data_IF_018980601288
#
_entry.id   IF_018980601288
#
_cell.length_a   1.000
_cell.length_b   1.000
_cell.length_c   1.000
_cell.angle_alpha   90.00
_cell.angle_beta   90.00
_cell.angle_gamma   90.00
#
_symmetry.space_group_name_H-M   'P 1'
#
loop_
_entity.id
_entity.type
_entity.pdbx_description
1 polymer ?
#
# COMPACT_ATOMS: atom_id res chain seq x y z
N UNK A 1 46.73 38.26 30.15
CA UNK A 1 46.17 36.95 31.05
C UNK A 1 45.58 36.29 30.44
N UNK A 2 45.72 35.14 30.10
CA UNK A 2 45.03 33.66 29.81
C UNK A 2 43.97 33.65 30.54
N UNK A 3 42.74 32.94 30.44
CA UNK A 3 42.42 32.23 30.79
C UNK A 3 40.89 31.63 30.46
N UNK A 4 40.63 30.14 29.68
CA UNK A 4 39.76 30.04 28.79
C UNK A 4 38.72 29.59 29.79
N UNK A 5 37.21 29.27 29.50
CA UNK A 5 36.60 28.46 29.92
C UNK A 5 35.40 28.35 29.19
N UNK A 6 35.06 27.53 28.71
CA UNK A 6 33.70 26.80 27.87
C UNK A 6 32.88 26.56 28.61
N UNK A 7 31.63 26.73 28.75
CA UNK A 7 30.43 25.77 28.79
C UNK A 7 29.17 26.39 27.58
N UNK A 8 29.20 26.08 26.66
CA UNK A 8 27.68 26.54 26.21
C UNK A 8 26.73 24.97 25.73
N UNK A 9 26.28 24.72 27.69
CA UNK A 9 25.52 23.86 27.60
C UNK A 9 24.02 24.00 26.53
N UNK A 10 23.76 23.27 25.43
CA UNK A 10 22.56 23.36 24.49
C UNK A 10 21.85 22.90 25.46
N UNK A 11 20.43 23.00 25.40
CA UNK A 11 19.41 22.71 25.47
C UNK A 11 18.31 22.92 23.86
N UNK A 12 19.23 21.44 23.39
CA UNK A 12 18.24 21.48 22.01
C UNK A 12 16.97 20.91 22.42
N UNK A 13 15.60 21.22 22.20
CA UNK A 13 14.77 20.94 22.90
C UNK A 13 13.62 19.91 21.44
N UNK A 14 14.65 18.64 21.63
CA UNK A 14 13.83 17.99 20.49
C UNK A 14 12.22 17.52 21.42
N UNK A 15 11.54 18.28 20.59
CA UNK A 15 10.02 18.30 19.63
C UNK A 15 9.87 16.84 19.77
N UNK A 16 9.38 15.74 20.50
CA UNK A 16 9.11 14.66 20.12
C UNK A 16 7.70 14.11 19.62
N UNK A 17 7.74 14.52 18.43
CA UNK A 17 6.48 14.31 17.53
C UNK A 17 6.07 12.76 17.32
N UNK A 18 5.50 12.48 18.97
CA UNK A 18 4.98 11.45 19.02
C UNK A 18 3.99 11.07 17.32
N UNK A 19 4.42 10.42 17.15
CA UNK A 19 3.38 9.89 15.56
C UNK A 19 2.22 8.44 16.74
N UNK A 20 1.17 9.47 17.24
CA UNK A 20 0.08 8.88 17.93
C UNK A 20 -0.18 7.61 16.73
N UNK A 21 -0.23 6.00 16.91
CA UNK A 21 -0.74 5.28 15.91
C UNK A 21 -2.24 5.89 16.25
N UNK A 22 -2.56 6.68 15.38
CA UNK A 22 -4.16 6.70 15.55
C UNK A 22 -5.01 5.88 15.18
N UNK A 23 -5.39 5.22 16.35
CA UNK A 23 -6.11 4.40 16.11
C UNK A 23 -7.40 4.81 15.33
N UNK A 24 -7.76 4.11 14.28
CA UNK A 24 -8.22 4.54 12.95
C UNK A 24 -10.08 4.63 13.40
N UNK A 25 -10.18 6.20 13.63
CA UNK A 25 -11.40 6.77 14.20
C UNK A 25 -12.45 6.19 13.20
N UNK A 26 -13.15 5.45 13.58
CA UNK A 26 -14.40 4.58 13.70
C UNK A 26 -15.64 5.47 13.83
N UNK A 27 -16.81 6.00 13.09
CA UNK A 27 -17.59 6.71 13.20
C UNK A 27 -18.05 5.73 14.87
N UNK A 28 -17.80 6.89 15.80
CA UNK A 28 -18.37 5.45 17.12
C UNK A 28 -19.74 5.38 17.73
N UNK A 29 -20.91 6.03 17.10
CA UNK A 29 -22.13 5.92 17.32
C UNK A 29 -22.51 4.56 16.98
N UNK A 30 -21.75 3.44 16.08
CA UNK A 30 -22.24 2.31 15.59
C UNK A 30 -21.67 0.84 16.72
N UNK A 31 -22.39 -0.37 16.12
CA UNK A 31 -21.84 -1.30 16.18
C UNK A 31 -20.94 -1.78 15.76
N UNK A 32 -19.68 -2.50 16.14
CA UNK A 32 -18.67 -3.16 15.48
C UNK A 32 -19.13 -4.53 15.47
N UNK A 33 -18.85 -5.08 14.81
CA UNK A 33 -19.15 -6.35 14.29
C UNK A 33 -18.08 -6.96 13.80
N UNK A 34 -18.00 -8.42 14.07
CA UNK A 34 -16.90 -9.44 13.74
C UNK A 34 -16.80 -10.39 12.73
N UNK A 35 -16.48 -10.65 11.52
CA UNK A 35 -16.23 -11.92 11.23
C UNK A 35 -14.77 -12.36 10.91
N UNK A 36 -15.43 -14.10 10.79
CA UNK A 36 -13.42 -14.48 9.92
C UNK A 36 -13.17 -14.94 8.69
N UNK A 37 -12.63 -14.84 8.31
CA UNK A 37 -12.38 -16.46 7.22
C UNK A 37 -10.98 -17.19 7.75
N UNK A 38 -10.44 -17.87 7.08
CA UNK A 38 -9.10 -18.50 6.46
C UNK A 38 -7.88 -17.97 7.06
N UNK A 39 -8.03 -16.61 5.95
CA UNK A 39 -6.97 -15.75 6.28
C UNK A 39 -6.88 -14.43 6.19
N UNK A 40 -8.35 -13.94 6.61
CA UNK A 40 -8.73 -12.76 6.90
C UNK A 40 -10.18 -12.56 8.51
N UNK A 41 -9.50 -11.36 9.07
CA UNK A 41 -10.28 -11.13 10.34
C UNK A 41 -10.79 -9.63 9.64
N UNK A 42 -12.44 -9.39 9.54
CA UNK A 42 -12.58 -8.47 9.23
C UNK A 42 -13.81 -8.06 10.14
N UNK A 43 -13.52 -6.80 10.46
CA UNK A 43 -14.15 -5.68 11.43
C UNK A 43 -15.09 -4.38 10.47
N UNK A 44 -16.40 -4.53 11.44
CA UNK A 44 -17.22 -3.59 10.53
C UNK A 44 -18.17 -3.33 10.90
N UNK A 45 -18.70 -2.20 10.44
CA UNK A 45 -19.80 -1.19 10.86
C UNK A 45 -21.28 -2.32 10.39
N UNK A 46 -22.15 -2.04 11.80
CA UNK A 46 -23.15 -3.28 11.40
C UNK A 46 -24.08 -2.34 10.17
N UNK A 47 -24.43 -1.37 10.10
CA UNK A 47 -25.19 -0.98 8.48
C UNK A 47 -24.52 -1.96 7.09
N UNK A 48 -22.93 -2.35 7.71
CA UNK A 48 -22.70 -3.19 6.29
C UNK A 48 -22.96 -4.06 5.92
N UNK A 49 -23.34 -4.71 6.91
CA UNK A 49 -23.55 -6.34 6.95
C UNK A 49 -23.82 -7.37 6.04
N UNK A 50 -24.86 -6.31 5.10
CA UNK A 50 -25.04 -7.18 4.30
C UNK A 50 -24.24 -7.15 2.70
N UNK A 51 -23.25 -6.40 2.98
CA UNK A 51 -22.02 -6.08 2.08
C UNK A 51 -20.14 -6.91 1.98
N UNK A 52 -20.79 -7.77 3.69
CA UNK A 52 -19.29 -7.73 4.15
C UNK A 52 -18.99 -9.37 3.63
N UNK A 53 -20.05 -10.48 3.10
CA UNK A 53 -19.81 -11.25 2.77
C UNK A 53 -19.38 -11.49 1.33
N UNK A 54 -20.00 -10.48 0.52
CA UNK A 54 -19.12 -9.94 -1.00
C UNK A 54 -17.82 -9.68 -0.55
N UNK A 55 -17.27 -8.85 0.23
CA UNK A 55 -15.90 -8.12 0.41
C UNK A 55 -15.09 -9.28 0.65
N UNK A 56 -15.62 -10.15 2.07
CA UNK A 56 -14.68 -11.39 2.29
C UNK A 56 -14.31 -12.19 1.68
N UNK A 57 -15.62 -12.39 0.15
CA UNK A 57 -14.74 -13.36 -0.90
C UNK A 57 -14.08 -12.99 -1.48
N UNK A 58 -14.39 -11.34 -2.05
CA UNK A 58 -13.15 -11.08 -2.64
C UNK A 58 -12.14 -10.58 -2.22
N UNK A 59 -11.64 -10.57 -0.57
CA UNK A 59 -10.56 -10.84 -0.21
C UNK A 59 -10.03 -12.32 -0.28
N UNK A 60 -10.18 -13.14 0.06
CA UNK A 60 -10.04 -14.53 -0.48
C UNK A 60 -9.44 -15.09 -1.72
N UNK A 61 -10.55 -14.60 -2.50
CA UNK A 61 -9.88 -14.47 -3.82
C UNK A 61 -8.62 -13.73 -4.78
N UNK A 62 -8.65 -12.06 -4.04
CA UNK A 62 -7.60 -11.83 -4.43
C UNK A 62 -5.71 -12.14 -3.93
N UNK A 63 -6.17 -12.79 -2.73
CA UNK A 63 -5.18 -13.78 -1.68
C UNK A 63 -4.94 -14.83 -2.64
N UNK A 64 -5.93 -15.76 -3.08
CA UNK A 64 -5.70 -17.18 -3.98
C UNK A 64 -5.47 -16.83 -5.03
N UNK A 65 -5.43 -15.90 -5.81
CA UNK A 65 -4.41 -15.41 -7.04
C UNK A 65 -3.02 -14.72 -6.50
N UNK A 66 -2.71 -13.84 -6.04
CA UNK A 66 -2.21 -12.94 -5.81
C UNK A 66 -0.68 -13.25 -5.26
N UNK A 67 -1.09 -14.51 -3.93
CA UNK A 67 -0.74 -15.00 -3.11
C UNK A 67 1.22 -15.67 -3.99
N UNK A 68 0.56 -17.10 -4.74
CA UNK A 68 1.27 -17.44 -5.66
C UNK A 68 2.49 -16.63 -6.32
N UNK A 69 1.72 -15.66 -7.35
CA UNK A 69 2.14 -14.68 -8.01
C UNK A 69 3.76 -14.29 -7.16
N UNK A 70 3.42 -13.51 -6.00
CA UNK A 70 4.37 -13.01 -5.08
C UNK A 70 5.20 -14.10 -4.28
N UNK A 71 4.79 -14.95 -4.53
CA UNK A 71 5.49 -16.20 -3.60
C UNK A 71 5.82 -15.93 -2.36
N UNK A 72 4.48 -15.23 -1.53
CA UNK A 72 4.60 -14.46 -0.06
C UNK A 72 3.10 -14.87 0.14
N UNK A 73 2.91 -15.04 1.32
CA UNK A 73 1.54 -14.57 2.00
C UNK A 73 1.94 -14.21 3.72
N UNK A 74 1.15 -13.28 4.06
CA UNK A 74 1.20 -13.28 5.39
C UNK A 74 0.97 -14.51 6.48
N UNK A 75 1.48 -14.22 7.09
CA UNK A 75 1.83 -16.06 8.37
C UNK A 75 0.43 -15.45 8.92
N UNK A 76 -0.12 -14.42 9.77
CA UNK A 76 -0.98 -14.03 10.37
C UNK A 76 -2.23 -13.88 9.08
N UNK A 77 -3.44 -13.50 10.29
CA UNK A 77 -4.86 -13.46 9.25
C UNK A 77 -4.69 -11.68 8.89
N UNK A 78 -4.76 -11.28 7.99
CA UNK A 78 -4.42 -9.86 7.72
C UNK A 78 -5.88 -9.08 8.41
N UNK A 79 -6.08 -8.44 8.92
CA UNK A 79 -7.14 -7.40 9.52
C UNK A 79 -8.06 -6.81 8.38
N UNK A 80 -9.17 -6.96 8.09
CA UNK A 80 -9.80 -5.67 7.48
C UNK A 80 -10.90 -4.75 7.92
N UNK A 81 -10.57 -3.69 8.06
CA UNK A 81 -11.43 -2.59 8.28
C UNK A 81 -12.46 -2.12 7.38
N UNK A 82 -13.65 -1.97 7.59
CA UNK A 82 -14.58 -1.30 6.60
C UNK A 82 -15.70 -1.09 7.19
N UNK A 83 -15.51 0.41 6.79
CA UNK A 83 -16.38 1.31 7.47
C UNK A 83 -17.03 2.49 6.46
N UNK A 84 -17.74 3.43 6.86
CA UNK A 84 -18.57 4.50 6.23
C UNK A 84 -18.03 5.98 7.14
N UNK A 85 -17.09 6.05 7.42
CA UNK A 85 -16.26 7.01 8.03
C UNK A 85 -16.12 8.68 7.03
N UNK A 86 -16.30 8.51 5.87
CA UNK A 86 -16.20 9.47 4.81
C UNK A 86 -16.93 9.05 3.63
N UNK A 87 -17.18 9.84 2.97
CA UNK A 87 -18.36 10.37 1.54
C UNK A 87 -17.42 10.12 0.17
N UNK A 88 -16.03 9.47 0.30
CA UNK A 88 -15.14 9.46 -0.64
C UNK A 88 -14.69 8.05 -0.75
N UNK A 89 -14.28 7.24 -2.00
CA UNK A 89 -13.84 5.80 -1.67
C UNK A 89 -12.56 5.75 -1.56
N UNK A 90 -12.23 5.01 -0.86
CA UNK A 90 -10.53 5.01 -0.67
C UNK A 90 -10.03 3.82 0.24
N UNK A 91 -8.84 3.21 -0.05
CA UNK A 91 -7.94 2.28 0.58
C UNK A 91 -6.84 2.45 1.09
N UNK A 92 -6.37 1.82 1.98
CA UNK A 92 -4.79 1.55 2.39
C UNK A 92 -4.12 0.77 3.04
N UNK A 93 -3.00 0.20 3.00
CA UNK A 93 -2.52 -0.82 3.39
C UNK A 93 -1.50 -0.52 4.59
N UNK A 94 -1.67 -1.57 5.89
CA UNK A 94 -0.39 -1.23 6.69
C UNK A 94 0.13 -2.75 7.09
N UNK A 95 1.31 -3.03 7.35
CA UNK A 95 1.98 -4.12 7.86
C UNK A 95 2.26 -4.44 8.64
N UNK A 96 2.69 -3.01 9.72
CA UNK A 96 3.12 -2.78 10.65
C UNK A 96 2.51 -2.53 11.87
N UNK A 97 2.52 -2.79 13.29
CA UNK A 97 2.99 -4.25 13.72
C UNK A 97 2.09 -5.93 12.99
N UNK A 98 1.24 -5.47 12.28
CA UNK A 98 0.37 -6.65 11.53
C UNK A 98 -0.26 -6.38 10.36
N UNK A 99 -0.57 -6.69 9.52
CA UNK A 99 -0.66 -7.03 8.10
C UNK A 99 -2.54 -6.43 8.20
N UNK A 100 -2.62 -5.16 7.78
CA UNK A 100 -3.84 -4.63 7.89
C UNK A 100 -4.25 -3.96 6.60
N UNK A 101 -5.70 -4.09 6.36
CA UNK A 101 -6.33 -3.47 5.48
C UNK A 101 -7.63 -2.32 5.75
N UNK A 102 -7.84 -1.71 4.85
CA UNK A 102 -8.81 -0.33 5.50
C UNK A 102 -9.65 -0.04 4.23
N UNK A 103 -10.96 -0.19 4.40
CA UNK A 103 -11.70 0.29 2.91
C UNK A 103 -13.17 1.45 3.66
N UNK A 104 -12.96 2.02 2.95
CA UNK A 104 -14.39 2.98 3.09
C UNK A 104 -15.51 2.25 2.18
N UNK A 105 -16.26 2.47 2.50
CA UNK A 105 -17.89 1.81 2.28
C UNK A 105 -18.40 2.79 1.01
N UNK A 106 -18.54 4.12 1.21
CA UNK A 106 -18.54 5.03 0.19
C UNK A 106 -17.82 4.87 -1.33
N UNK A 107 -18.94 5.11 -2.48
CA UNK A 107 -18.78 5.00 -4.04
C UNK A 107 -17.49 5.89 -4.33
N UNK A 108 -17.23 6.01 -5.52
CA UNK A 108 -16.07 6.48 -5.62
C UNK A 108 -16.99 8.15 -6.50
N UNK A 109 -16.53 9.01 -6.01
CA UNK A 109 -16.87 10.75 -6.69
C UNK A 109 -16.93 9.99 -8.26
N UNK A 110 -17.87 11.05 -8.77
CA UNK A 110 -18.29 11.13 -10.23
C UNK A 110 -16.74 11.86 -11.36
N UNK A 111 -15.89 12.23 -10.40
CA UNK A 111 -14.82 13.08 -10.73
C UNK A 111 -13.79 12.35 -10.68
N UNK A 112 -13.35 11.04 -10.02
CA UNK A 112 -12.77 10.63 -9.56
C UNK A 112 -11.99 9.80 -10.27
N UNK A 113 -10.47 8.90 -9.63
CA UNK A 113 -9.77 8.04 -10.79
C UNK A 113 -10.57 6.64 -10.77
N UNK A 114 -11.29 6.55 -10.01
CA UNK A 114 -12.03 4.95 -10.08
C UNK A 114 -13.54 4.72 -11.14
N UNK A 115 -13.23 3.89 -11.76
CA UNK A 115 -14.46 3.65 -13.07
C UNK A 115 -15.90 3.28 -11.71
N UNK A 116 -17.19 3.57 -12.38
CA UNK A 116 -18.31 3.46 -11.90
C UNK A 116 -18.51 2.07 -11.96
N UNK A 117 -18.79 1.33 -10.94
CA UNK A 117 -19.63 0.07 -10.60
C UNK A 117 -17.98 -1.25 -10.66
N UNK A 118 -17.28 -1.60 -8.89
CA UNK A 118 -16.21 -2.50 -8.96
C UNK A 118 -14.89 -1.81 -7.98
N UNK A 119 -15.13 -0.56 -7.80
CA UNK A 119 -13.94 0.30 -7.38
C UNK A 119 -13.71 -0.58 -5.85
N UNK A 120 -14.45 -1.19 -5.08
CA UNK A 120 -14.12 -1.66 -4.36
C UNK A 120 -13.63 -2.95 -4.58
N UNK A 121 -13.46 -3.80 -5.61
CA UNK A 121 -12.77 -5.15 -6.21
C UNK A 121 -11.24 -4.06 -6.48
N UNK A 122 -11.30 -3.42 -7.29
CA UNK A 122 -10.15 -2.62 -7.57
C UNK A 122 -9.07 -1.99 -6.20
N UNK A 123 -9.59 -1.80 -5.74
CA UNK A 123 -8.75 -1.60 -4.00
C UNK A 123 -8.81 -2.31 -3.33
N UNK A 124 -9.14 -3.75 -3.36
CA UNK A 124 -9.05 -4.82 -2.59
C UNK A 124 -7.66 -5.61 -3.21
N UNK A 125 -7.69 -5.29 -4.37
CA UNK A 125 -6.55 -6.17 -5.38
C UNK A 125 -5.33 -4.88 -4.88
N UNK A 126 -5.25 -4.12 -5.20
CA UNK A 126 -4.74 -2.93 -5.08
C UNK A 126 -4.26 -2.93 -3.82
N UNK A 127 -4.85 -2.96 -2.45
CA UNK A 127 -4.25 -2.86 -1.04
C UNK A 127 -3.73 -4.24 -1.01
N UNK A 128 -4.64 -5.42 -1.43
CA UNK A 128 -3.36 -6.56 -0.79
C UNK A 128 -2.29 -6.63 -1.23
N UNK A 129 -2.15 -5.93 -2.66
CA UNK A 129 -0.43 -5.97 -3.35
C UNK A 129 0.19 -5.42 -2.29
N UNK A 130 0.43 -4.14 -1.88
CA UNK A 130 0.76 -3.48 -1.22
C UNK A 130 0.95 -4.43 -0.03
N UNK A 131 0.10 -4.95 0.65
CA UNK A 131 0.41 -5.94 2.09
C UNK A 131 1.81 -7.01 1.47
N UNK A 132 1.36 -8.11 0.12
CA UNK A 132 2.44 -8.85 -0.32
C UNK A 132 3.35 -8.25 -0.68
N UNK A 133 3.75 -7.58 -1.20
CA UNK A 133 5.21 -6.62 -1.25
C UNK A 133 6.10 -5.81 -0.05
N UNK A 134 4.79 -5.31 0.76
CA UNK A 134 5.85 -4.50 2.10
C UNK A 134 5.84 -5.62 2.76
N UNK A 135 4.73 -6.68 3.06
CA UNK A 135 5.19 -7.45 4.02
C UNK A 135 6.49 -8.47 3.65
N UNK A 136 6.59 -9.20 2.51
CA UNK A 136 7.36 -9.87 1.79
C UNK A 136 8.88 -10.38 2.95
N UNK A 137 9.28 -10.97 3.49
CA UNK A 137 10.43 -11.49 3.80
C UNK A 137 10.67 -13.04 3.15
N UNK A 138 12.20 -13.35 2.83
CA UNK A 138 12.73 -14.04 1.94
C UNK A 138 13.63 -14.86 2.49
N UNK A 139 14.53 -15.83 2.98
CA UNK A 139 15.64 -16.40 3.43
C UNK A 139 16.15 -15.69 4.94
N UNK A 140 17.32 -15.27 4.99
CA UNK A 140 17.47 -14.76 6.56
C UNK A 140 17.07 -13.61 7.15
N UNK A 141 16.16 -12.56 6.33
CA UNK A 141 14.96 -11.66 6.55
C UNK A 141 13.96 -12.25 7.49
N UNK A 142 13.64 -13.68 6.38
CA UNK A 142 12.48 -14.30 7.28
C UNK A 142 12.52 -15.06 8.22
N UNK A 143 13.80 -15.95 8.52
CA UNK A 143 14.01 -16.76 9.64
C UNK A 143 14.13 -15.25 11.19
N UNK A 144 14.73 -13.97 10.68
CA UNK A 144 15.11 -13.42 11.92
C UNK A 144 13.41 -13.01 12.29
N UNK A 145 12.71 -12.46 10.94
CA UNK A 145 11.20 -12.76 11.48
C UNK A 145 10.31 -13.68 12.60
N UNK A 146 10.67 -14.90 12.16
CA UNK A 146 10.33 -15.66 13.10
C UNK A 146 10.55 -15.50 14.51
N UNK A 147 11.93 -15.52 14.72
CA UNK A 147 12.65 -15.37 15.91
C UNK A 147 12.69 -14.26 16.84
N UNK A 148 12.32 -12.98 16.35
CA UNK A 148 12.02 -11.68 16.87
C UNK A 148 10.75 -11.03 16.59
N UNK A 149 10.11 -11.73 15.68
CA UNK A 149 8.37 -11.17 15.30
C UNK A 149 8.85 -9.67 14.30
N UNK A 150 7.18 -9.37 14.74
CA UNK A 150 7.51 -7.69 13.79
C UNK A 150 7.78 -6.72 14.48
N UNK A 151 8.77 -6.01 14.47
CA UNK A 151 9.49 -4.91 15.41
C UNK A 151 9.53 -3.95 15.08
N UNK A 152 9.59 -2.85 15.39
CA UNK A 152 10.54 -1.09 14.28
C UNK A 152 11.58 -1.27 15.60
N UNK A 153 13.09 -0.88 15.33
CA UNK A 153 13.71 -0.50 16.09
C UNK A 153 13.52 0.57 16.80
N UNK A 154 14.01 0.33 17.95
CA UNK A 154 14.23 1.54 18.69
C UNK A 154 14.88 2.86 18.65
N UNK A 155 14.81 4.38 18.62
CA UNK A 155 15.73 5.01 17.73
C UNK A 155 16.57 5.36 19.03
N UNK A 156 18.31 4.69 18.51
CA UNK A 156 19.05 5.17 19.51
C UNK A 156 19.78 3.63 19.97
N UNK A 157 19.03 2.71 20.11
CA UNK A 157 19.53 0.98 20.48
C UNK A 157 19.68 1.00 18.89
N UNK A 158 21.44 0.35 19.05
CA UNK A 158 22.46 -0.07 17.80
C UNK A 158 21.88 -1.46 18.31
N UNK A 159 21.72 -1.96 18.72
CA UNK A 159 21.11 -3.83 18.79
C UNK A 159 19.94 -3.39 17.70
N UNK A 160 18.69 -3.20 18.47
CA UNK A 160 17.81 -3.59 17.31
C UNK A 160 17.98 -2.95 16.08
N UNK A 161 18.53 -1.42 15.96
CA UNK A 161 18.66 -1.22 14.45
C UNK A 161 19.53 -2.01 13.97
N UNK A 162 20.66 -2.90 14.26
CA UNK A 162 21.27 -3.91 13.14
C UNK A 162 20.78 -5.04 13.13
N UNK A 163 19.84 -5.57 14.41
CA UNK A 163 18.82 -6.17 13.68
C UNK A 163 17.61 -6.12 12.81
N UNK A 164 17.00 -4.95 12.83
CA UNK A 164 16.13 -4.68 11.69
C UNK A 164 16.45 -3.91 10.46
N UNK A 165 17.85 -3.93 10.32
CA UNK A 165 18.79 -3.97 8.91
C UNK A 165 18.46 -5.10 8.02
N UNK A 166 18.30 -6.06 8.77
CA UNK A 166 17.89 -7.57 8.12
C UNK A 166 16.71 -8.15 8.47
N UNK A 167 16.00 -7.84 9.15
CA UNK A 167 14.84 -8.21 9.46
C UNK A 167 13.39 -7.20 9.16
N UNK A 168 13.65 -6.37 8.74
CA UNK A 168 12.81 -5.15 8.27
C UNK A 168 12.63 -5.76 6.51
N UNK A 169 11.28 -5.74 6.05
CA UNK A 169 10.90 -6.33 4.79
C UNK A 169 11.42 -5.60 3.73
N UNK A 170 12.21 -5.90 2.72
CA UNK A 170 12.99 -4.89 1.43
C UNK A 170 11.75 -4.41 0.89
N UNK A 171 10.54 -4.61 1.18
CA UNK A 171 9.42 -3.94 0.49
C UNK A 171 9.02 -2.52 1.27
N UNK A 172 9.19 -2.11 2.59
CA UNK A 172 9.17 -1.05 3.18
C UNK A 172 9.99 0.08 3.06
N UNK A 173 11.15 -0.46 2.24
CA UNK A 173 12.05 0.86 1.73
C UNK A 173 12.03 0.96 0.10
N UNK A 174 11.15 0.13 -0.72
CA UNK A 174 11.32 0.76 -1.74
C UNK A 174 10.43 1.51 -2.64
N UNK A 175 10.93 1.51 -3.26
CA UNK A 175 10.36 3.38 -4.16
C UNK A 175 9.24 3.45 -3.98
N UNK A 176 8.15 3.99 -4.02
CA UNK A 176 6.88 4.61 -3.95
C UNK A 176 6.24 3.94 -5.74
N UNK A 177 6.66 4.56 -6.75
CA UNK A 177 6.47 3.73 -8.24
C UNK A 177 6.29 2.45 -7.96
N UNK A 178 7.64 1.95 -7.34
CA UNK A 178 7.66 0.51 -7.69
C UNK A 178 6.44 -0.38 -6.82
N UNK A 179 6.07 0.35 -5.64
CA UNK A 179 5.19 -0.76 -4.70
C UNK A 179 3.61 0.19 -6.09
N UNK A 180 3.47 1.21 -5.87
CA UNK A 180 1.80 1.87 -6.50
C UNK A 180 1.98 1.38 -8.27
N UNK A 181 2.84 1.50 -8.66
CA UNK A 181 2.83 0.22 -9.87
C UNK A 181 2.39 -0.75 -9.93
N UNK A 182 3.00 -1.65 -9.62
CA UNK A 182 2.95 -3.18 -8.65
C UNK A 182 1.04 -3.45 -8.18
N UNK A 183 0.94 -2.56 -7.72
CA UNK A 183 -0.77 -2.39 -6.98
C UNK A 183 -1.76 -1.88 -7.93
N UNK A 184 -0.79 -1.18 -8.84
CA UNK A 184 -1.98 -0.62 -10.16
C UNK A 184 -1.84 -1.94 -11.44
N UNK A 185 -0.75 -2.71 -11.23
CA UNK A 185 -0.48 -3.52 -12.18
C UNK A 185 -1.70 -4.82 -12.06
N UNK A 186 -1.78 -4.88 -10.70
CA UNK A 186 -2.53 -6.18 -9.74
C UNK A 186 -3.92 -6.12 -10.28
N UNK A 187 -4.28 -4.70 -9.91
CA UNK A 187 -5.60 -4.21 -9.84
C UNK A 187 -6.59 -4.57 -11.23
N UNK A 188 -5.07 -3.64 -12.03
CA UNK A 188 -5.71 -4.03 -13.53
C UNK A 188 -5.52 -5.41 -14.62
N UNK A 189 -4.74 -5.85 -14.33
CA UNK A 189 -4.23 -7.57 -15.03
C UNK A 189 -6.09 -8.22 -14.47
N UNK A 190 -6.06 -8.33 -13.16
CA UNK A 190 -7.25 -9.31 -12.32
C UNK A 190 -8.55 -8.61 -12.24
N UNK A 191 -8.88 -7.18 -12.92
CA UNK A 191 -9.64 -6.87 -12.30
C UNK A 191 -10.43 -5.89 -13.80
N UNK A 192 -11.84 -5.55 -13.96
CA UNK A 192 -11.92 -4.79 -15.07
C UNK A 192 -11.85 -3.04 -14.75
N UNK A 193 -11.76 -2.65 -13.51
CA UNK A 193 -11.72 -1.48 -13.56
C UNK A 193 -10.88 -0.84 -13.09
N UNK A 194 -9.55 -1.50 -13.16
CA UNK A 194 -8.07 -1.42 -13.00
C UNK A 194 -7.42 0.01 -13.43
N UNK A 195 -6.82 0.68 -12.97
CA UNK A 195 -6.52 2.21 -13.24
C UNK A 195 -5.53 1.90 -14.51
N UNK A 196 -4.59 1.16 -14.81
CA UNK A 196 -3.88 0.75 -16.31
C UNK A 196 -4.61 0.77 -17.12
N UNK A 197 -5.70 0.74 -17.35
CA UNK A 197 -6.74 1.08 -18.34
C UNK A 197 -7.74 2.44 -19.28
N UNK A 198 -7.34 3.05 -18.16
CA UNK A 198 -8.46 4.51 -18.38
C UNK A 198 -7.36 5.60 -18.93
N UNK A 199 -8.26 6.41 -19.43
CA UNK A 199 -7.94 7.14 -20.99
C UNK A 199 -7.17 8.19 -20.06
N UNK A 200 -7.26 9.00 -18.96
CA UNK A 200 -7.00 9.93 -18.43
C UNK A 200 -5.50 9.88 -17.81
N UNK A 201 -5.20 8.67 -17.25
CA UNK A 201 -3.67 8.61 -17.04
C UNK A 201 -3.04 8.52 -18.19
N UNK A 202 -3.28 7.81 -19.08
CA UNK A 202 -2.65 7.96 -20.89
C UNK A 202 -2.19 8.97 -21.76
N UNK A 203 -3.40 10.11 -21.25
CA UNK A 203 -3.18 11.19 -21.94
C UNK A 203 -2.36 12.08 -21.50
N UNK A 204 -2.31 12.19 -19.95
CA UNK A 204 -1.50 13.12 -19.14
C UNK A 204 0.15 12.66 -19.54
N UNK A 205 0.35 11.07 -19.17
CA UNK A 205 2.22 11.06 -19.63
C UNK A 205 2.06 10.91 -21.37
N UNK A 206 0.91 10.81 -22.37
CA UNK A 206 1.33 11.47 -23.47
C UNK A 206 1.51 12.92 -23.70
N UNK A 207 1.12 13.83 -23.42
CA UNK A 207 1.29 15.43 -23.07
C UNK A 207 2.36 15.53 -22.66
N UNK A 208 3.07 14.87 -21.48
CA UNK A 208 3.97 15.08 -20.94
C UNK A 208 5.22 15.00 -21.89
N UNK A 209 5.18 13.85 -22.56
CA UNK A 209 6.11 13.08 -23.51
C UNK A 209 6.15 14.76 -25.01
N UNK A 210 4.99 14.46 -25.01
CA UNK A 210 4.50 15.87 -26.61
C UNK A 210 4.97 17.20 -26.22
N UNK A 211 5.02 17.57 -24.75
CA UNK A 211 5.67 18.79 -24.62
C UNK A 211 7.14 18.91 -24.00
N UNK A 212 7.56 18.07 -23.98
CA UNK A 212 9.28 17.52 -23.51
C UNK A 212 9.28 17.40 -22.30
N UNK A 213 8.17 17.06 -21.31
CA UNK A 213 7.86 17.31 -19.81
C UNK A 213 8.13 15.81 -19.08
N UNK A 214 8.26 14.37 -19.85
CA UNK A 214 8.77 13.62 -19.41
C UNK A 214 9.42 13.28 -18.07
N UNK A 215 9.01 13.01 -17.09
CA UNK A 215 9.48 12.78 -15.69
C UNK A 215 10.48 11.81 -15.14
N UNK A 216 11.47 11.99 -15.22
CA UNK A 216 13.12 11.17 -14.89
C UNK A 216 12.34 10.05 -14.01
N UNK A 217 13.14 9.07 -13.96
CA UNK A 217 12.36 7.73 -13.22
C UNK A 217 12.76 8.24 -11.61
N UNK A 218 13.93 9.07 -11.45
CA UNK A 218 14.34 9.81 -10.15
C UNK A 218 13.01 10.37 -9.38
N UNK A 219 12.07 10.81 -10.42
CA UNK A 219 10.99 11.86 -9.79
C UNK A 219 9.63 11.32 -9.94
N UNK A 220 9.32 9.89 -9.71
CA UNK A 220 8.52 8.95 -9.83
C UNK A 220 8.51 8.88 -8.51
N UNK A 221 7.39 9.72 -7.62
CA UNK A 221 7.44 9.71 -5.92
C UNK A 221 6.03 10.17 -5.32
N UNK A 222 5.82 9.90 -4.78
CA UNK A 222 4.29 10.82 -4.22
C UNK A 222 4.63 11.50 -3.32
N UNK A 223 5.81 12.27 -3.23
CA UNK A 223 5.95 13.53 -3.14
C UNK A 223 6.44 14.34 -4.04
N UNK A 224 5.93 14.11 -5.43
CA UNK A 224 6.60 15.41 -6.62
C UNK A 224 6.22 16.69 -6.40
N UNK A 225 6.73 17.56 -6.36
CA UNK A 225 6.18 18.83 -6.13
C UNK A 225 5.69 19.69 -7.69
N UNK A 226 5.55 18.45 -8.49
CA UNK A 226 5.13 19.64 -9.96
C UNK A 226 3.83 18.78 -10.38
N UNK A 227 3.27 18.97 -10.79
CA UNK A 227 2.04 18.76 -11.87
C UNK A 227 2.58 17.24 -12.49
N UNK A 228 1.74 16.25 -12.69
CA UNK A 228 1.21 16.10 -11.52
C UNK A 228 0.85 15.30 -10.35
N UNK A 229 2.01 15.91 -9.50
CA UNK A 229 2.03 15.78 -8.07
C UNK A 229 2.64 14.41 -7.66
N UNK A 230 1.06 13.73 -7.08
CA UNK A 230 1.27 12.84 -6.07
C UNK A 230 1.60 10.86 -6.96
N UNK A 231 0.44 11.67 -8.19
CA UNK A 231 0.24 10.76 -9.46
C UNK A 231 1.60 10.79 -10.11
N UNK A 232 2.74 11.13 -10.04
CA UNK A 232 3.61 10.46 -10.81
C UNK A 232 4.27 9.31 -10.22
N UNK A 233 4.17 8.84 -9.14
CA UNK A 233 4.22 7.37 -9.29
C UNK A 233 3.31 6.68 -9.38
N UNK A 234 2.19 6.80 -9.56
CA UNK A 234 1.23 5.86 -9.92
C UNK A 234 1.11 5.68 -11.59
N UNK A 235 0.86 6.94 -12.37
CA UNK A 235 1.27 6.78 -13.48
C UNK A 235 2.50 6.37 -14.16
N UNK A 236 3.55 6.96 -13.78
CA UNK A 236 4.88 5.93 -14.59
C UNK A 236 5.36 4.43 -13.79
N UNK A 237 5.26 4.46 -12.86
CA UNK A 237 5.02 3.24 -12.35
C UNK A 237 4.06 2.26 -12.60
N UNK A 238 2.99 2.84 -12.80
CA UNK A 238 1.85 1.40 -13.46
C UNK A 238 2.43 1.21 -14.88
N UNK A 239 2.66 2.17 -15.99
CA UNK A 239 3.52 2.19 -17.22
C UNK A 239 4.79 0.86 -17.41
N UNK A 240 5.47 1.38 -16.20
CA UNK A 240 6.59 0.89 -16.02
C UNK A 240 6.65 -0.62 -15.90
N UNK A 241 5.44 -0.95 -14.67
CA UNK A 241 5.03 -2.55 -14.82
C UNK A 241 4.36 -2.91 -15.69
N UNK A 242 4.07 -2.78 -16.64
CA UNK A 242 2.87 -3.11 -17.98
C UNK A 242 3.83 -3.02 -18.70
N UNK A 243 5.00 -2.28 -19.33
CA UNK A 243 6.36 -2.43 -20.13
C UNK A 243 6.97 -3.73 -19.85
N UNK A 244 7.02 -3.87 -18.19
CA UNK A 244 8.32 -5.05 -18.10
C UNK A 244 7.23 -6.18 -18.17
N UNK A 245 5.85 -6.37 -18.03
CA UNK A 245 5.20 -7.55 -18.07
C UNK A 245 5.01 -7.76 -19.80
N UNK A 246 4.83 -6.95 -20.33
CA UNK A 246 4.87 -6.96 -21.94
C UNK A 246 6.54 -7.36 -22.81
N UNK A 247 7.03 -7.33 -21.96
CA UNK A 247 8.41 -7.64 -22.57
C UNK A 247 8.80 -8.88 -22.18
N UNK A 248 8.11 -9.16 -20.48
CA UNK A 248 8.13 -10.40 -20.35
C UNK A 248 7.15 -11.56 -21.03
N UNK A 249 6.31 -11.76 -21.53
CA UNK A 249 5.53 -12.61 -21.61
C UNK A 249 5.22 -12.95 -23.28
N UNK A 250 6.18 -12.24 -24.03
CA UNK A 250 6.06 -12.80 -25.41
C UNK A 250 5.01 -12.26 -26.03
N UNK A 251 5.15 -11.93 -27.33
CA UNK A 251 3.55 -11.99 -28.01
C UNK A 251 2.33 -12.56 -27.86
N UNK A 252 2.12 -14.10 -27.06
CA UNK A 252 1.78 -15.01 -27.21
C UNK A 252 0.63 -15.48 -26.27
N UNK A 253 1.33 -14.60 -24.68
CA UNK A 253 0.22 -15.89 -23.97
C UNK A 253 -0.37 -14.07 -22.97
N UNK A 254 -1.30 -13.21 -24.19
CA UNK A 254 -2.21 -12.61 -23.22
C UNK A 254 -3.74 -13.35 -23.45
N UNK A 255 -4.37 -14.75 -23.37
CA UNK A 255 -5.54 -15.14 -23.09
C UNK A 255 -5.29 -16.36 -22.06
N UNK A 256 -4.79 -15.51 -20.30
CA UNK A 256 -5.26 -16.54 -19.46
C UNK A 256 -6.06 -15.57 -18.83
N UNK A 257 -7.32 -16.43 -18.28
CA UNK A 257 -8.34 -15.89 -17.51
C UNK A 257 -9.44 -15.23 -17.88
#
# INVERSE_FOLDING_TARGET
MRMKNWSLCGAMAFVILAMSARAQEMPINERILRVESDHFIVLYQESLAERVPALVRECETARAVLAPIFRWAPREKVQVLFHDGWDEHNGWAYTYPRPRLSFFAAGPSPSGIYEPGGYLRSTIWHEYTHVLMIDAKYGFGDLLGRLFGRFLPEVGDPVSTLIALWAIPPGMTAPNWYLEGSAIWSETEFTRQGRGRQSLPDMVMRMAVVDGRALDPRQWELAHPEWPYSDAAYLWGARAMQYAQEQSSGKEERNVI
#
